data_IF_184841781647
#
_entry.id   IF_184841781647
#
_cell.length_a   1.000
_cell.length_b   1.000
_cell.length_c   1.000
_cell.angle_alpha   90.00
_cell.angle_beta   90.00
_cell.angle_gamma   90.00
#
_symmetry.space_group_name_H-M   'P 1'
#
loop_
_entity.id
_entity.type
_entity.pdbx_description
1 polymer ?
#
# COMPACT_ATOMS: atom_id res chain seq x y z
N UNK A 1 8.84 4.92 5.24
CA UNK A 1 9.13 3.97 3.44
C UNK A 1 8.40 5.40 2.76
N UNK A 2 8.62 6.33 2.04
CA UNK A 2 8.50 7.19 0.78
C UNK A 2 7.85 6.79 -0.42
N UNK A 3 7.13 5.94 -0.37
CA UNK A 3 6.42 5.24 -1.37
C UNK A 3 5.27 5.27 -1.30
N UNK A 4 4.59 5.50 -2.65
CA UNK A 4 2.90 6.26 -3.27
C UNK A 4 1.94 4.38 -3.36
N UNK A 5 1.38 4.77 -3.10
CA UNK A 5 -0.22 3.50 -3.48
C UNK A 5 -0.21 3.17 -4.92
N UNK A 6 0.42 4.20 -5.71
CA UNK A 6 0.39 4.02 -6.90
C UNK A 6 1.50 2.78 -7.31
N UNK A 7 2.71 3.09 -6.72
CA UNK A 7 3.72 2.52 -6.83
C UNK A 7 4.12 0.92 -5.99
N UNK A 8 3.11 0.68 -5.12
CA UNK A 8 2.56 -0.69 -4.35
C UNK A 8 1.84 -1.37 -5.30
N UNK A 9 1.04 -0.69 -5.84
CA UNK A 9 0.57 -1.50 -7.02
C UNK A 9 0.60 -2.34 -8.35
N UNK A 10 1.59 -1.40 -8.77
CA UNK A 10 2.94 -1.46 -9.78
C UNK A 10 3.39 -2.68 -9.50
N UNK A 11 4.11 -2.46 -8.28
CA UNK A 11 4.66 -3.74 -7.84
C UNK A 11 4.47 -5.02 -7.44
N UNK A 12 2.72 -4.91 -6.72
CA UNK A 12 2.23 -6.12 -7.05
C UNK A 12 1.43 -6.72 -8.12
N UNK A 13 1.29 -5.72 -9.01
CA UNK A 13 1.35 -6.55 -10.37
C UNK A 13 2.12 -6.95 -11.02
N UNK A 14 3.56 -6.61 -11.11
CA UNK A 14 4.46 -6.87 -11.97
C UNK A 14 4.92 -8.50 -11.22
N UNK A 15 4.27 -8.84 -10.36
CA UNK A 15 4.91 -9.87 -9.52
C UNK A 15 3.80 -10.34 -8.96
N UNK A 16 2.64 -10.66 -9.31
CA UNK A 16 1.41 -11.35 -9.33
C UNK A 16 1.09 -11.61 -8.11
N UNK A 17 1.18 -10.53 -6.56
CA UNK A 17 1.38 -10.51 -5.50
C UNK A 17 -0.10 -9.95 -4.86
N UNK A 18 -0.95 -10.04 -4.03
CA UNK A 18 -1.88 -9.62 -3.73
C UNK A 18 -1.69 -8.50 -2.43
N UNK A 19 -0.20 -8.67 -1.66
CA UNK A 19 0.00 -7.84 -0.42
C UNK A 19 1.23 -7.37 -0.58
N UNK A 20 2.04 -6.90 -0.16
CA UNK A 20 3.54 -6.27 0.44
C UNK A 20 4.14 -5.82 1.66
N UNK A 21 4.74 -6.36 2.44
CA UNK A 21 5.09 -5.80 3.66
C UNK A 21 5.60 -4.68 3.80
N UNK A 22 5.61 -3.52 4.83
CA UNK A 22 5.87 -2.51 4.44
C UNK A 22 7.28 -2.77 5.57
N UNK A 23 8.33 -1.62 4.94
CA UNK A 23 9.81 -1.97 6.20
C UNK A 23 10.09 -0.56 6.49
N UNK A 24 10.45 -0.32 7.44
CA UNK A 24 11.06 1.34 7.69
C UNK A 24 12.37 0.93 8.68
N UNK A 25 13.58 0.03 7.98
CA UNK A 25 14.59 -0.74 9.23
C UNK A 25 13.92 -1.85 9.66
N UNK A 26 12.97 -2.39 9.94
CA UNK A 26 12.51 -3.57 10.30
C UNK A 26 10.77 -3.51 9.46
N UNK A 27 10.21 -4.59 9.52
CA UNK A 27 8.69 -4.56 9.21
C UNK A 27 7.91 -3.86 10.20
N UNK A 28 6.73 -2.91 9.48
CA UNK A 28 6.20 -1.86 10.32
C UNK A 28 4.88 -2.50 10.19
N UNK A 29 4.68 -2.77 8.84
CA UNK A 29 2.74 -3.09 8.61
C UNK A 29 2.67 -4.22 7.33
N UNK A 30 2.09 -4.94 7.03
CA UNK A 30 1.40 -5.22 5.56
C UNK A 30 0.17 -4.00 4.93
N UNK A 31 0.28 -3.72 3.53
CA UNK A 31 -0.43 -3.64 2.93
C UNK A 31 -1.29 -4.56 1.74
N UNK A 32 -2.68 -4.73 1.64
CA UNK A 32 -3.28 -5.62 0.56
C UNK A 32 -4.11 -5.26 -0.31
N UNK A 33 -4.77 -5.77 -1.18
CA UNK A 33 -5.51 -5.36 -1.89
C UNK A 33 -6.88 -5.13 -0.88
N UNK A 34 -7.32 -5.63 -0.58
CA UNK A 34 -8.23 -4.99 0.74
C UNK A 34 -7.86 -3.68 0.93
N UNK A 35 -6.96 -2.99 1.59
CA UNK A 35 -6.74 -1.53 1.80
C UNK A 35 -7.00 -0.43 0.20
N UNK A 36 -6.42 -1.18 -0.37
CA UNK A 36 -6.60 -0.32 -2.08
C UNK A 36 -8.30 -0.17 -1.79
N UNK A 37 -8.89 -1.21 -1.92
CA UNK A 37 -10.39 -1.18 -1.77
C UNK A 37 -10.75 -0.17 -1.10
N UNK A 38 -10.65 -0.36 0.29
CA UNK A 38 -10.99 0.05 1.67
C UNK A 38 -10.64 1.66 1.81
N UNK A 39 -9.00 1.65 1.61
CA UNK A 39 -8.83 3.18 1.54
C UNK A 39 -8.43 3.70 0.57
N UNK A 40 -8.30 3.43 -0.61
CA UNK A 40 -8.26 4.33 -1.56
C UNK A 40 -9.61 4.47 -2.59
N UNK A 41 -10.22 3.35 -2.94
CA UNK A 41 -11.53 3.24 -3.81
C UNK A 41 -12.46 4.12 -3.22
N UNK A 42 -12.91 3.66 -1.69
CA UNK A 42 -13.84 3.71 -0.94
C UNK A 42 -14.08 5.35 -0.52
N UNK A 43 -12.99 5.43 0.15
CA UNK A 43 -11.88 6.83 0.58
C UNK A 43 -11.92 7.93 -0.85
N UNK A 44 -12.20 7.52 -1.80
CA UNK A 44 -11.83 8.50 -3.12
C UNK A 44 -10.61 8.90 -2.77
N UNK A 45 -9.40 8.61 -2.13
CA UNK A 45 -7.82 9.16 -2.46
C UNK A 45 -7.24 8.75 -3.49
N UNK A 46 -6.01 10.18 -3.63
CA UNK A 46 -5.80 9.90 -5.15
C UNK A 46 -4.30 9.10 -4.48
N UNK A 47 -3.93 8.08 -5.52
CA UNK A 47 -3.12 6.70 -5.19
C UNK A 47 -1.63 7.26 -5.44
N UNK A 48 -1.15 8.63 -6.65
CA UNK A 48 0.10 9.18 -6.69
C UNK A 48 0.22 9.59 -5.36
N UNK A 49 -0.78 10.46 -4.57
CA UNK A 49 -0.49 11.26 -3.62
C UNK A 49 -0.57 10.82 -2.20
N UNK A 50 -1.33 9.43 -2.10
CA UNK A 50 -1.49 8.47 -0.93
C UNK A 50 -0.08 7.35 -0.68
N UNK A 51 0.84 7.80 0.53
CA UNK A 51 1.80 7.25 1.13
C UNK A 51 1.17 5.52 1.75
N UNK A 52 1.98 4.57 1.32
CA UNK A 52 1.59 3.08 1.68
C UNK A 52 1.19 2.99 3.19
N UNK A 53 2.13 3.90 4.19
CA UNK A 53 2.24 4.09 5.37
C UNK A 53 0.98 4.63 5.81
N UNK A 54 0.46 5.39 5.28
CA UNK A 54 -1.04 5.77 5.55
C UNK A 54 -2.29 5.19 5.47
N UNK A 55 -2.03 3.80 4.89
CA UNK A 55 -3.14 2.97 4.62
C UNK A 55 -3.07 1.46 4.82
N UNK A 56 -1.66 1.01 5.22
CA UNK A 56 -1.27 -0.32 5.81
C UNK A 56 -2.02 -1.05 7.20
N UNK A 57 -2.00 -1.50 7.58
CA UNK A 57 -2.48 -2.19 8.29
C UNK A 57 -0.89 -2.66 9.48
N UNK A 58 -0.93 -2.13 10.84
CA UNK A 58 0.44 -1.98 11.46
C UNK A 58 0.55 -3.38 11.91
N UNK A 59 1.43 -3.88 12.29
CA UNK A 59 2.31 -4.34 13.22
C UNK A 59 2.40 -4.40 14.53
#
# INVERSE_FOLDING_TARGET
ADVTVKRAVEVMNEHEIGCLVVNDGKPVGIVTERDMLKRIIHELREPEKTRVIDIMSNL
#
